data_IF_425433581451
#
_entry.id   IF_425433581451
#
_cell.length_a   1.000
_cell.length_b   1.000
_cell.length_c   1.000
_cell.angle_alpha   90.00
_cell.angle_beta   90.00
_cell.angle_gamma   90.00
#
_symmetry.space_group_name_H-M   'P 1'
#
loop_
_entity.id
_entity.type
_entity.pdbx_description
1 polymer ?
#
# COMPACT_ATOMS: atom_id res chain seq x y z
N UNK A 1 56.26 -32.03 -65.46
CA UNK A 1 57.79 -31.23 -65.24
C UNK A 1 57.52 -30.30 -64.17
N UNK A 2 58.88 -30.54 -63.13
CA UNK A 2 60.18 -30.61 -63.77
C UNK A 2 60.95 -29.02 -63.52
N UNK A 3 60.78 -28.70 -61.83
CA UNK A 3 62.78 -27.95 -61.56
C UNK A 3 62.47 -27.62 -60.51
N UNK A 4 63.13 -28.11 -59.44
CA UNK A 4 63.85 -27.46 -58.18
C UNK A 4 64.39 -26.34 -58.64
N UNK A 5 65.15 -25.53 -58.03
CA UNK A 5 65.50 -23.73 -58.19
C UNK A 5 66.23 -23.33 -56.39
N UNK A 6 66.72 -24.80 -55.73
CA UNK A 6 67.49 -24.08 -54.85
C UNK A 6 67.44 -22.64 -54.50
N UNK A 7 67.56 -22.05 -52.94
CA UNK A 7 68.63 -21.84 -52.04
C UNK A 7 67.56 -21.50 -50.92
N UNK A 8 68.83 -22.20 -49.62
CA UNK A 8 68.94 -21.51 -48.44
C UNK A 8 68.27 -21.14 -47.78
N UNK A 9 68.46 -22.21 -46.70
CA UNK A 9 68.77 -21.90 -44.73
C UNK A 9 67.60 -21.43 -44.38
N UNK A 10 67.39 -22.59 -43.51
CA UNK A 10 67.34 -22.38 -42.08
C UNK A 10 66.10 -21.43 -41.00
N UNK A 11 64.90 -22.52 -40.18
CA UNK A 11 64.52 -22.20 -39.15
C UNK A 11 63.80 -21.14 -39.19
N UNK A 12 62.79 -21.22 -39.08
CA UNK A 12 61.41 -21.24 -38.35
C UNK A 12 61.89 -20.39 -36.63
N UNK A 13 61.52 -19.16 -36.63
CA UNK A 13 60.24 -18.84 -35.67
C UNK A 13 59.10 -18.51 -35.52
N UNK A 14 58.08 -19.17 -35.05
CA UNK A 14 56.63 -18.49 -35.04
C UNK A 14 55.70 -17.97 -34.77
N UNK A 15 54.89 -17.38 -35.76
CA UNK A 15 54.20 -16.56 -36.65
C UNK A 15 53.42 -15.98 -35.16
N UNK A 16 53.37 -14.40 -35.14
CA UNK A 16 52.75 -13.54 -34.35
C UNK A 16 51.24 -13.38 -35.13
N UNK A 17 50.50 -14.39 -34.28
CA UNK A 17 49.10 -13.92 -34.50
C UNK A 17 48.69 -13.06 -33.44
N UNK A 18 48.47 -11.80 -33.95
CA UNK A 18 48.17 -10.54 -33.68
C UNK A 18 46.48 -10.73 -33.21
N UNK A 19 46.50 -11.16 -32.40
CA UNK A 19 44.91 -11.39 -31.48
C UNK A 19 44.78 -9.96 -30.51
N UNK A 20 44.32 -8.57 -31.93
CA UNK A 20 43.71 -7.67 -31.17
C UNK A 20 42.84 -7.89 -30.18
N UNK A 21 42.73 -7.95 -28.95
CA UNK A 21 42.19 -7.67 -27.71
C UNK A 21 41.48 -6.69 -27.77
N UNK A 22 40.52 -6.17 -28.39
CA UNK A 22 40.11 -4.55 -27.43
C UNK A 22 38.78 -5.05 -26.45
N UNK A 23 39.36 -5.16 -25.64
CA UNK A 23 38.37 -4.67 -24.44
C UNK A 23 37.30 -3.66 -24.25
N UNK A 24 36.37 -3.62 -24.98
CA UNK A 24 35.47 -2.66 -24.89
C UNK A 24 34.79 -2.78 -23.16
N UNK A 25 35.45 -1.75 -22.38
CA UNK A 25 34.92 -1.72 -21.02
C UNK A 25 33.54 -0.65 -21.23
N UNK A 26 32.29 -1.37 -21.93
CA UNK A 26 31.56 -0.49 -21.28
C UNK A 26 30.86 -0.51 -19.89
N UNK A 27 31.63 0.76 -19.26
CA UNK A 27 30.67 1.11 -18.37
C UNK A 27 29.46 1.73 -18.41
N UNK A 28 28.70 0.76 -18.17
CA UNK A 28 27.06 1.61 -18.41
C UNK A 28 26.85 2.36 -16.86
N UNK A 29 27.09 3.58 -16.83
CA UNK A 29 27.23 4.23 -15.75
C UNK A 29 25.58 4.21 -15.52
N UNK A 30 24.64 3.38 -14.82
CA UNK A 30 23.69 3.81 -14.43
C UNK A 30 23.35 5.11 -13.34
N UNK A 31 23.61 6.30 -13.57
CA UNK A 31 22.95 7.36 -13.53
C UNK A 31 21.55 7.08 -13.10
N UNK A 32 21.46 6.78 -11.84
CA UNK A 32 20.27 7.01 -10.70
C UNK A 32 20.25 8.08 -10.31
N UNK A 33 19.32 8.42 -11.45
CA UNK A 33 19.10 10.13 -10.82
C UNK A 33 17.86 10.11 -9.35
N UNK A 34 18.73 9.75 -8.23
CA UNK A 34 17.74 10.21 -7.35
C UNK A 34 16.99 11.78 -7.59
N UNK A 35 15.97 11.80 -8.28
CA UNK A 35 15.72 13.08 -8.00
C UNK A 35 14.97 13.63 -6.80
N UNK A 36 15.86 14.34 -5.98
CA UNK A 36 15.40 14.86 -5.01
C UNK A 36 14.13 15.54 -5.07
N UNK A 37 12.88 15.67 -4.37
CA UNK A 37 11.75 16.16 -4.60
C UNK A 37 11.92 18.06 -4.20
N UNK A 38 11.17 18.46 -5.44
CA UNK A 38 11.45 19.89 -5.02
C UNK A 38 10.85 20.58 -3.42
N UNK A 39 11.33 21.42 -3.09
CA UNK A 39 11.00 21.76 -2.13
C UNK A 39 9.51 22.69 -2.19
N UNK A 40 9.39 22.82 -3.02
CA UNK A 40 8.17 23.67 -3.45
C UNK A 40 6.53 22.24 -3.37
N UNK A 41 7.64 21.31 -4.17
CA UNK A 41 6.72 20.13 -4.64
C UNK A 41 6.00 19.15 -2.96
N UNK A 42 7.18 19.01 -2.19
CA UNK A 42 7.26 18.63 -0.99
C UNK A 42 5.65 19.52 -0.11
N UNK A 43 6.25 20.77 -0.60
CA UNK A 43 5.34 22.21 0.19
C UNK A 43 3.68 21.92 -0.02
N UNK A 44 3.41 21.68 -1.43
CA UNK A 44 2.03 21.38 -2.06
C UNK A 44 1.68 20.14 -1.67
N UNK A 45 2.31 19.10 -1.98
CA UNK A 45 2.05 17.58 -1.12
C UNK A 45 1.42 17.68 0.39
N UNK A 46 2.39 18.46 1.19
CA UNK A 46 1.76 18.69 2.59
C UNK A 46 0.50 19.33 2.80
N UNK A 47 0.39 20.37 2.33
CA UNK A 47 -0.66 21.30 2.04
C UNK A 47 -1.82 20.28 1.40
N UNK A 48 -1.90 19.76 0.39
CA UNK A 48 -3.00 18.83 0.60
C UNK A 48 -3.34 17.70 1.02
N UNK A 49 -2.20 17.08 1.46
CA UNK A 49 -2.29 15.61 2.56
C UNK A 49 -2.85 15.96 3.91
N UNK A 50 -2.25 17.44 4.50
CA UNK A 50 -3.17 18.30 5.59
C UNK A 50 -5.18 18.37 5.19
N UNK A 51 -4.76 18.43 3.95
CA UNK A 51 -6.61 18.88 3.64
C UNK A 51 -7.71 17.63 3.32
N UNK A 52 -7.28 16.78 2.76
CA UNK A 52 -7.82 15.40 3.08
C UNK A 52 -7.76 15.01 4.24
N UNK A 53 -6.76 14.88 5.29
CA UNK A 53 -6.46 14.73 6.75
C UNK A 53 -7.29 15.19 7.60
N UNK A 54 -7.97 16.28 7.21
CA UNK A 54 -8.80 17.40 8.34
C UNK A 54 -9.85 16.47 8.80
N UNK A 55 -10.61 16.37 7.88
CA UNK A 55 -12.09 15.41 8.81
C UNK A 55 -11.90 14.01 9.61
N UNK A 56 -10.10 13.65 9.43
CA UNK A 56 -9.89 12.84 10.46
C UNK A 56 -10.17 12.53 11.73
N UNK A 57 -10.10 11.69 12.33
CA UNK A 57 -9.66 11.85 14.24
C UNK A 57 -8.04 11.72 14.28
N UNK A 58 -7.43 10.69 13.47
CA UNK A 58 -6.07 10.64 14.02
C UNK A 58 -5.22 11.03 12.93
N UNK A 59 -5.03 12.78 12.69
CA UNK A 59 -4.38 13.64 11.72
C UNK A 59 -3.13 13.47 12.08
N UNK A 60 -2.45 13.33 12.89
CA UNK A 60 -0.80 12.71 12.90
C UNK A 60 -0.74 12.21 12.33
N UNK A 61 -1.40 10.64 12.70
CA UNK A 61 -0.84 9.23 12.26
C UNK A 61 -1.41 9.28 9.95
N UNK A 62 -1.98 10.17 10.18
CA UNK A 62 -2.97 10.20 8.56
C UNK A 62 -1.39 10.66 8.03
N UNK A 63 -1.44 12.13 8.36
CA UNK A 63 -0.43 13.15 7.57
C UNK A 63 0.64 12.47 7.41
N UNK A 64 1.30 11.74 8.45
CA UNK A 64 2.69 11.16 8.46
C UNK A 64 2.53 10.18 7.46
N UNK A 65 1.72 8.84 7.56
CA UNK A 65 1.63 7.69 6.67
C UNK A 65 1.29 8.41 5.33
N UNK A 66 0.76 9.24 4.84
CA UNK A 66 0.73 9.54 3.54
C UNK A 66 2.14 10.12 3.14
N UNK A 67 2.56 11.04 4.16
CA UNK A 67 3.91 11.86 3.42
C UNK A 67 5.09 10.62 3.27
N UNK A 68 4.59 9.96 4.36
CA UNK A 68 6.05 8.69 4.11
C UNK A 68 5.95 8.07 2.79
N UNK A 69 4.38 7.59 2.68
CA UNK A 69 4.44 6.92 1.21
C UNK A 69 4.68 7.75 -0.04
N UNK A 70 5.28 8.99 -0.26
CA UNK A 70 5.83 9.60 -1.33
C UNK A 70 4.72 10.02 -2.09
N UNK A 71 3.74 10.75 -1.94
CA UNK A 71 2.57 11.47 -2.42
C UNK A 71 2.77 11.49 -4.02
N UNK A 72 2.16 11.23 -4.93
CA UNK A 72 2.49 11.82 -6.43
C UNK A 72 1.29 12.69 -7.22
N UNK A 73 0.73 12.83 -6.26
CA UNK A 73 -0.23 13.24 -6.96
C UNK A 73 -1.15 14.67 -5.49
N UNK A 74 -1.73 15.49 -5.81
CA UNK A 74 -2.50 16.32 -5.23
C UNK A 74 -3.80 16.51 -4.87
N UNK A 75 -4.20 15.43 -6.09
CA UNK A 75 -5.87 15.33 -6.05
C UNK A 75 -6.29 14.46 -5.09
N UNK A 76 -7.32 14.90 -4.39
CA UNK A 76 -8.48 14.53 -3.24
C UNK A 76 -8.17 13.06 -3.67
N UNK A 77 -8.78 12.95 -4.57
CA UNK A 77 -9.12 11.11 -5.38
C UNK A 77 -8.08 10.50 -4.81
N UNK A 78 -6.87 11.26 -5.51
CA UNK A 78 -5.47 9.96 -5.45
C UNK A 78 -5.04 10.32 -3.97
N UNK A 79 -4.90 11.02 -3.17
CA UNK A 79 -4.52 10.73 -2.28
C UNK A 79 -5.63 9.97 -0.99
N UNK A 80 -6.87 9.96 -1.17
CA UNK A 80 -7.35 8.77 -0.94
C UNK A 80 -7.33 7.49 -1.06
N UNK A 81 -7.22 7.26 -2.67
CA UNK A 81 -6.39 6.00 -2.88
C UNK A 81 -4.81 5.76 -2.05
N UNK A 82 -4.10 6.36 -2.25
CA UNK A 82 -2.69 6.67 -1.29
C UNK A 82 -3.23 5.71 0.15
N UNK A 83 -4.27 6.83 1.14
CA UNK A 83 -4.46 6.55 2.07
C UNK A 83 -5.00 4.87 2.12
N UNK A 84 -5.93 4.04 1.27
CA UNK A 84 -5.90 2.92 1.10
C UNK A 84 -5.10 2.07 1.04
N UNK A 85 -4.04 2.35 0.13
CA UNK A 85 -3.06 1.32 0.11
C UNK A 85 -2.06 1.39 1.39
N UNK A 86 -2.04 2.73 1.77
CA UNK A 86 -0.80 2.50 3.27
C UNK A 86 -1.84 2.11 4.23
N UNK A 87 -3.25 1.80 4.35
CA UNK A 87 -3.69 0.88 5.11
C UNK A 87 -3.73 -0.63 5.12
N UNK A 88 -4.03 -0.75 3.87
CA UNK A 88 -3.55 -2.05 3.73
C UNK A 88 -2.26 -2.54 3.82
N UNK A 89 -1.40 -1.83 3.53
CA UNK A 89 0.09 -2.21 3.84
C UNK A 89 0.16 -2.21 5.17
N UNK A 90 -0.25 -1.20 6.11
CA UNK A 90 0.03 -1.43 7.64
C UNK A 90 -0.88 -2.94 8.11
N UNK A 91 -1.74 -2.83 7.69
CA UNK A 91 -2.66 -4.33 8.19
C UNK A 91 -2.36 -5.82 7.71
N UNK A 92 -1.08 -5.85 6.83
CA UNK A 92 -0.25 -6.91 6.13
C UNK A 92 1.15 -6.51 6.91
N UNK A 93 1.53 -5.70 7.74
CA UNK A 93 2.47 -5.51 8.59
C UNK A 93 2.04 -5.78 9.76
N UNK A 94 1.06 -5.65 10.02
CA UNK A 94 0.19 -5.91 11.45
C UNK A 94 0.51 -7.82 11.35
N UNK A 95 -0.48 -7.99 10.39
CA UNK A 95 -0.58 -9.51 10.42
C UNK A 95 0.99 -10.44 10.22
N UNK A 96 1.38 -9.77 9.68
CA UNK A 96 2.86 -10.51 9.61
C UNK A 96 3.35 -10.45 11.43
N UNK A 97 3.73 -9.21 12.08
CA UNK A 97 4.08 -9.08 13.20
C UNK A 97 3.18 -10.16 14.32
N UNK A 98 2.00 -10.17 14.05
CA UNK A 98 0.90 -11.05 15.20
C UNK A 98 1.41 -12.50 14.55
N UNK A 99 1.75 -13.05 13.57
CA UNK A 99 2.21 -14.25 13.01
C UNK A 99 3.88 -14.56 13.94
N UNK A 100 4.42 -13.63 13.64
CA UNK A 100 5.80 -13.67 14.53
C UNK A 100 6.19 -13.54 16.06
N UNK A 101 4.72 -12.60 16.35
CA UNK A 101 5.43 -12.50 17.93
C UNK A 101 4.16 -13.25 18.69
N UNK A 102 3.29 -13.29 18.04
CA UNK A 102 1.73 -13.82 19.16
C UNK A 102 1.64 -15.13 19.18
N UNK A 103 1.19 -15.88 17.44
CA UNK A 103 0.92 -17.36 16.91
C UNK A 103 0.97 -18.35 17.81
N UNK A 104 2.83 -18.38 18.05
CA UNK A 104 3.50 -19.36 19.16
C UNK A 104 2.88 -19.49 20.26
N UNK A 105 2.30 -18.22 21.11
CA UNK A 105 1.98 -17.79 22.66
C UNK A 105 0.08 -18.63 22.23
N UNK A 106 -0.05 -18.18 21.03
CA UNK A 106 -1.73 -18.57 20.96
C UNK A 106 -1.90 -19.96 20.42
N UNK A 107 -0.84 -20.72 19.96
CA UNK A 107 -1.31 -22.15 19.75
C UNK A 107 -0.90 -22.87 21.08
N UNK A 108 -0.52 -22.36 22.24
CA UNK A 108 -0.56 -22.98 23.53
C UNK A 108 -1.92 -23.38 24.47
N UNK A 109 -2.96 -22.40 23.54
CA UNK A 109 -4.74 -22.50 23.84
C UNK A 109 -5.23 -22.75 22.85
N UNK A 110 -6.19 -24.02 22.34
CA UNK A 110 -7.12 -24.09 21.46
C UNK A 110 -7.54 -22.72 21.00
N UNK A 111 -8.77 -22.50 21.95
CA UNK A 111 -8.94 -21.13 21.77
C UNK A 111 -8.70 -20.09 21.00
N UNK A 112 -7.37 -19.50 21.93
CA UNK A 112 -6.52 -18.58 21.40
C UNK A 112 -6.08 -19.08 20.07
N UNK A 113 -5.82 -20.40 19.58
CA UNK A 113 -5.49 -20.61 18.25
C UNK A 113 -6.22 -20.13 17.17
N UNK A 114 -7.90 -20.98 17.73
CA UNK A 114 -8.27 -21.08 16.88
C UNK A 114 -9.05 -18.96 16.48
N UNK A 115 -9.06 -18.32 17.55
CA UNK A 115 -9.53 -16.93 17.35
C UNK A 115 -8.45 -16.10 16.50
N UNK A 116 -6.91 -16.63 16.74
CA UNK A 116 -5.94 -15.91 15.98
C UNK A 116 -6.24 -16.74 14.37
N UNK A 117 -6.26 -17.76 14.45
CA UNK A 117 -6.82 -18.20 12.84
C UNK A 117 -7.55 -17.60 11.95
N UNK A 118 -8.59 -17.91 12.83
CA UNK A 118 -10.21 -17.04 12.32
C UNK A 118 -9.54 -15.58 11.79
N UNK A 119 -9.12 -15.17 12.76
CA UNK A 119 -8.82 -13.57 12.81
C UNK A 119 -7.65 -13.11 11.29
N UNK A 120 -6.95 -13.84 11.33
CA UNK A 120 -5.70 -13.46 10.34
C UNK A 120 -6.39 -13.92 8.79
N UNK A 121 -7.32 -14.80 8.74
CA UNK A 121 -7.97 -15.80 7.92
C UNK A 121 -8.97 -14.18 7.14
N UNK A 122 -9.88 -13.94 8.02
CA UNK A 122 -10.94 -12.71 7.83
C UNK A 122 -10.33 -11.36 7.35
N UNK A 123 -8.61 -11.43 7.87
CA UNK A 123 -8.15 -9.90 7.71
C UNK A 123 -7.36 -9.89 6.20
N UNK A 124 -6.98 -11.13 5.34
CA UNK A 124 -6.27 -11.71 4.48
C UNK A 124 -7.62 -11.08 3.25
N UNK A 125 -8.72 -12.00 3.54
CA UNK A 125 -9.92 -11.50 2.78
C UNK A 125 -10.37 -10.35 2.66
N UNK A 126 -10.50 -9.82 3.72
CA UNK A 126 -10.93 -8.44 3.67
C UNK A 126 -9.90 -7.31 3.07
N UNK A 127 -8.84 -7.62 3.15
CA UNK A 127 -7.24 -6.92 2.17
C UNK A 127 -7.42 -7.19 0.66
N UNK A 128 -8.22 -8.44 0.57
CA UNK A 128 -8.30 -8.94 -0.65
C UNK A 128 -9.45 -8.31 -1.42
N UNK A 129 -10.38 -7.91 -0.60
CA UNK A 129 -11.72 -6.98 -0.92
C UNK A 129 -11.28 -6.22 -1.42
N UNK A 130 -10.49 -5.36 -0.48
CA UNK A 130 -10.58 -3.86 -0.59
C UNK A 130 -9.23 -3.76 -1.57
N UNK A 131 -8.49 -4.43 -1.70
CA UNK A 131 -7.60 -4.54 -3.33
C UNK A 131 -8.21 -4.41 -4.27
N UNK A 132 -9.51 -5.42 -4.27
CA UNK A 132 -10.06 -5.22 -5.26
C UNK A 132 -11.17 -4.28 -5.72
N UNK A 133 -11.65 -3.84 -4.30
CA UNK A 133 -11.80 -2.38 -5.02
C UNK A 133 -11.10 -1.49 -5.61
N UNK A 134 -9.92 -1.59 -4.81
CA UNK A 134 -8.88 -0.22 -5.70
C UNK A 134 -8.35 -0.32 -6.88
N UNK A 135 -7.89 -1.82 -7.24
CA UNK A 135 -8.18 -2.29 -8.46
C UNK A 135 -8.61 -2.27 -9.80
N UNK A 136 -10.41 -2.37 -9.13
CA UNK A 136 -11.08 -2.51 -10.61
C UNK A 136 -11.30 -0.78 -10.99
N UNK A 137 -10.80 0.21 -10.21
CA UNK A 137 -10.81 1.22 -10.93
C UNK A 137 -11.82 2.24 -10.55
N UNK A 138 -11.47 4.00 -11.10
CA UNK A 138 -12.26 4.86 -11.02
C UNK A 138 -12.99 5.22 -11.74
N UNK A 139 -14.26 5.28 -12.17
CA UNK A 139 -15.22 5.81 -12.80
C UNK A 139 -16.31 6.66 -11.95
N UNK A 140 -16.01 8.63 -12.58
CA UNK A 140 -16.53 9.34 -11.93
C UNK A 140 -17.98 8.98 -11.92
N UNK A 141 -18.61 8.28 -12.77
CA UNK A 141 -20.06 7.48 -12.92
C UNK A 141 -20.34 6.61 -12.02
N UNK A 142 -19.66 5.69 -11.12
CA UNK A 142 -19.66 4.92 -10.34
C UNK A 142 -19.27 5.63 -8.38
N UNK A 143 -18.44 6.77 -8.48
CA UNK A 143 -17.87 7.18 -7.40
C UNK A 143 -18.79 6.69 -5.94
N UNK A 144 -19.78 6.82 -6.42
CA UNK A 144 -20.91 6.75 -5.28
C UNK A 144 -20.94 5.78 -4.23
N UNK A 145 -21.65 4.45 -5.52
CA UNK A 145 -21.53 3.55 -5.12
C UNK A 145 -20.03 2.68 -4.75
N UNK A 146 -18.96 3.25 -5.25
CA UNK A 146 -17.58 2.81 -4.92
C UNK A 146 -17.01 3.14 -3.28
N UNK A 147 -17.77 4.99 -2.98
CA UNK A 147 -17.42 5.30 -1.54
C UNK A 147 -18.26 4.33 -0.60
N UNK A 148 -19.53 4.03 -1.32
CA UNK A 148 -20.52 3.05 -0.22
C UNK A 148 -19.55 1.50 -0.01
N UNK A 149 -19.51 1.02 -1.12
CA UNK A 149 -18.58 -0.24 -0.88
C UNK A 149 -17.27 0.03 -0.02
N UNK A 150 -16.05 1.12 0.14
CA UNK A 150 -15.46 1.11 0.37
C UNK A 150 -15.79 1.87 1.99
N UNK A 151 -16.87 2.41 2.44
CA UNK A 151 -17.46 2.49 3.77
C UNK A 151 -17.80 1.01 4.53
N UNK A 152 -18.18 0.34 4.05
CA UNK A 152 -18.80 -1.12 4.59
C UNK A 152 -17.70 -1.84 4.79
N UNK A 153 -16.58 -1.54 3.57
CA UNK A 153 -15.49 -2.44 3.91
C UNK A 153 -14.72 -1.93 4.45
N UNK A 154 -14.40 -0.63 5.32
CA UNK A 154 -13.97 -0.03 6.22
C UNK A 154 -14.31 -0.21 7.79
N UNK A 155 -15.62 0.09 7.93
CA UNK A 155 -16.54 0.00 8.76
C UNK A 155 -16.26 -1.69 9.43
N UNK A 156 -16.21 -2.78 8.57
CA UNK A 156 -16.29 -4.17 8.62
C UNK A 156 -15.00 -4.38 9.51
N UNK A 157 -13.44 -3.83 8.39
CA UNK A 157 -11.82 -3.98 8.86
C UNK A 157 -12.08 -3.45 10.12
N UNK A 158 -12.67 -2.54 10.51
CA UNK A 158 -12.52 -2.13 12.06
C UNK A 158 -13.89 -2.62 13.26
N UNK A 159 -14.28 -3.03 12.72
CA UNK A 159 -15.43 -4.57 13.38
C UNK A 159 -14.56 -5.48 13.48
N UNK A 160 -14.16 -6.04 12.71
CA UNK A 160 -12.74 -7.31 12.33
C UNK A 160 -11.87 -7.18 13.35
N UNK A 161 -10.98 -6.12 13.14
CA UNK A 161 -9.67 -5.52 14.26
C UNK A 161 -10.07 -5.36 15.51
N UNK A 162 -11.37 -5.05 15.99
CA UNK A 162 -11.95 -5.53 17.63
C UNK A 162 -12.69 -6.50 17.89
N UNK A 163 -13.33 -7.30 16.69
CA UNK A 163 -13.75 -8.70 17.39
C UNK A 163 -12.45 -9.25 17.50
N UNK A 164 -11.48 -9.38 16.76
CA UNK A 164 -10.28 -9.95 16.58
C UNK A 164 -9.68 -10.15 18.20
N UNK A 165 -9.68 -8.57 18.71
CA UNK A 165 -9.14 -8.83 20.12
C UNK A 165 -10.12 -9.01 21.46
N UNK A 166 -11.31 -9.27 21.10
CA UNK A 166 -12.13 -9.40 22.20
C UNK A 166 -12.28 -10.97 22.04
N UNK A 167 -11.72 -11.67 20.95
CA UNK A 167 -11.89 -13.41 20.98
C UNK A 167 -10.18 -13.69 21.85
N UNK A 168 -10.07 -12.87 22.16
CA UNK A 168 -8.82 -12.91 23.19
C UNK A 168 -9.06 -12.86 24.32
N UNK A 169 -10.14 -12.14 24.80
CA UNK A 169 -10.41 -11.70 26.39
C UNK A 169 -10.81 -13.01 27.15
N UNK A 170 -10.74 -14.23 26.83
CA UNK A 170 -10.71 -14.66 27.62
C UNK A 170 -9.40 -15.48 28.43
N UNK A 171 -8.21 -14.87 27.61
CA UNK A 171 -6.86 -15.54 27.09
C UNK A 171 -6.14 -14.23 27.90
N UNK A 172 -4.97 -14.91 28.70
CA UNK A 172 -3.56 -14.16 29.16
C UNK A 172 -3.53 -12.75 28.28
N UNK A 173 -3.95 -11.94 29.63
CA UNK A 173 -3.78 -10.23 29.75
C UNK A 173 -2.71 -9.49 28.59
N UNK A 174 -1.60 -10.12 28.80
CA UNK A 174 -0.45 -9.77 27.69
C UNK A 174 -0.90 -10.04 26.32
N UNK A 175 -1.82 -11.27 26.06
CA UNK A 175 -1.66 -11.66 24.61
C UNK A 175 -2.74 -10.15 23.72
N UNK A 176 -3.99 -10.01 24.65
CA UNK A 176 -4.90 -9.15 23.79
C UNK A 176 -3.76 -8.06 24.07
N UNK A 177 -3.47 -7.41 24.90
CA UNK A 177 -2.37 -5.89 25.14
C UNK A 177 -1.76 -5.77 23.77
N UNK A 178 -0.69 -7.24 23.74
CA UNK A 178 0.02 -7.04 22.26
C UNK A 178 -0.29 -6.97 21.08
N UNK A 179 -1.79 -8.04 20.89
CA UNK A 179 -2.39 -7.83 19.84
C UNK A 179 -3.06 -6.06 19.26
N UNK A 180 -3.60 -5.84 20.58
CA UNK A 180 -3.66 -3.96 20.30
C UNK A 180 -2.58 -3.13 19.70
N UNK A 181 -1.64 -3.57 20.98
CA UNK A 181 -0.21 -2.84 20.09
C UNK A 181 0.21 -2.65 18.50
N UNK A 182 -0.38 -4.11 18.50
CA UNK A 182 0.13 -4.55 16.77
C UNK A 182 -0.50 -4.00 16.16
N UNK A 183 -1.87 -3.91 15.80
CA UNK A 183 -2.54 -3.40 15.45
C UNK A 183 -3.26 -2.05 15.19
N UNK A 184 -2.49 -1.21 16.22
CA UNK A 184 -3.48 -0.10 16.41
C UNK A 184 -2.85 1.31 15.31
N UNK A 185 -1.66 0.87 14.62
CA UNK A 185 -1.84 1.74 13.84
C UNK A 185 -2.66 1.60 11.97
N UNK A 186 -2.74 0.28 12.17
CA UNK A 186 -3.95 -0.02 10.98
C UNK A 186 -5.37 0.40 11.10
N UNK A 187 -5.47 0.32 13.05
CA UNK A 187 -7.19 0.83 13.30
C UNK A 187 -6.80 2.40 12.83
N UNK A 188 -6.24 3.19 13.26
CA UNK A 188 -6.12 4.42 13.38
C UNK A 188 -6.29 4.70 11.72
N UNK A 189 -5.15 4.00 10.71
CA UNK A 189 -5.50 4.01 9.63
C UNK A 189 -7.01 3.60 8.59
N UNK A 190 -7.45 2.40 9.36
CA UNK A 190 -9.05 2.58 8.91
C UNK A 190 -9.78 3.31 9.09
N UNK A 191 -9.23 3.97 10.50
CA UNK A 191 -10.67 4.79 10.63
C UNK A 191 -10.63 6.53 9.77
N UNK A 192 -8.89 6.62 9.91
CA UNK A 192 -8.90 7.73 8.74
C UNK A 192 -8.92 7.85 7.45
N UNK A 193 -9.05 6.52 6.66
CA UNK A 193 -9.89 6.03 5.44
C UNK A 193 -11.04 6.29 5.60
N UNK A 194 -11.40 6.17 6.23
CA UNK A 194 -13.06 5.66 7.04
C UNK A 194 -13.83 7.32 6.56
N UNK A 195 -12.98 8.16 7.19
CA UNK A 195 -13.48 9.68 7.64
C UNK A 195 -13.25 10.36 6.75
N UNK A 196 -12.01 10.35 5.48
CA UNK A 196 -12.29 10.54 4.26
C UNK A 196 -12.54 10.59 3.09
N UNK A 197 -13.35 8.87 2.93
CA UNK A 197 -14.21 8.51 2.02
C UNK A 197 -15.63 8.91 2.25
N UNK A 198 -15.74 9.06 3.60
CA UNK A 198 -17.17 9.71 4.56
C UNK A 198 -17.33 11.12 3.63
N UNK A 199 -16.48 11.97 4.10
CA UNK A 199 -16.24 13.33 3.56
C UNK A 199 -16.37 13.95 1.91
N UNK A 200 -15.74 12.48 1.41
CA UNK A 200 -15.99 12.82 0.13
C UNK A 200 -17.07 12.50 -0.84
N UNK A 201 -18.01 11.61 0.02
CA UNK A 201 -19.10 11.44 -0.28
C UNK A 201 -20.13 12.86 0.20
N UNK A 202 -19.78 13.58 1.08
CA UNK A 202 -20.72 14.88 1.37
C UNK A 202 -20.50 16.01 -0.16
N UNK A 203 -18.97 15.99 -0.81
CA UNK A 203 -18.94 16.83 -1.41
C UNK A 203 -19.15 16.23 -2.98
N UNK A 204 -19.27 15.12 -3.66
CA UNK A 204 -19.54 14.90 -4.50
C UNK A 204 -21.35 14.90 -5.32
N UNK A 205 -22.15 15.22 -4.19
CA UNK A 205 -23.38 15.34 -4.64
C UNK A 205 -23.71 16.61 -5.29
N UNK A 206 -23.00 17.72 -4.87
CA UNK A 206 -22.65 18.66 -5.51
C UNK A 206 -21.29 19.07 -6.22
N UNK A 207 -21.28 18.35 -8.04
CA UNK A 207 -20.81 18.56 -9.07
C UNK A 207 -21.11 20.85 -9.44
N UNK A 208 -21.32 21.73 -8.48
CA UNK A 208 -21.22 22.72 -9.33
C UNK A 208 -21.22 23.62 -7.63
N UNK A 209 -20.12 24.71 -7.42
CA UNK A 209 -19.75 25.15 -6.59
C UNK A 209 -18.70 25.13 -5.76
N UNK A 210 -17.74 25.76 -5.91
CA UNK A 210 -16.55 26.60 -5.30
C UNK A 210 -17.39 26.79 -3.64
N UNK A 211 -16.15 26.33 -2.46
CA UNK A 211 -16.50 27.17 -1.32
C UNK A 211 -17.80 27.21 -0.45
N UNK A 212 -17.82 26.06 0.21
CA UNK A 212 -18.24 27.08 1.49
C UNK A 212 -19.00 25.11 2.32
N UNK A 213 -18.35 24.43 3.41
CA UNK A 213 -19.04 23.54 3.78
C UNK A 213 -19.39 23.66 5.30
N UNK A 214 -20.93 23.22 4.24
CA UNK A 214 -22.37 23.02 5.56
C UNK A 214 -23.15 21.67 5.62
N UNK A 215 -22.97 21.10 5.89
CA UNK A 215 -23.54 19.78 6.37
C UNK A 215 -24.90 19.36 6.45
N UNK A 216 -25.35 19.14 5.50
CA UNK A 216 -26.37 18.12 5.38
C UNK A 216 -26.36 16.27 5.44
N UNK A 217 -27.06 15.02 5.53
CA UNK A 217 -26.84 13.71 5.84
C UNK A 217 -28.09 13.38 5.11
N UNK A 218 -28.17 12.49 5.10
CA UNK A 218 -28.70 11.38 4.77
C UNK A 218 -28.77 10.94 2.77
N UNK A 219 -28.64 10.11 2.52
CA UNK A 219 -29.47 9.03 1.85
C UNK A 219 -28.70 7.95 1.55
N UNK A 220 -28.87 6.69 2.58
CA UNK A 220 -28.35 5.08 1.85
C UNK A 220 -29.72 4.56 0.86
N UNK A 221 -29.22 4.49 -0.15
CA UNK A 221 -30.14 3.20 -0.63
C UNK A 221 -29.51 3.17 -2.51
N UNK A 222 -28.64 2.38 -2.45
CA UNK A 222 -29.06 1.62 -3.56
C UNK A 222 -27.45 0.67 -3.97
N UNK A 223 -27.43 -0.82 -3.26
CA UNK A 223 -26.44 -1.31 -3.31
C UNK A 223 -26.31 -2.24 -4.82
N UNK A 224 -25.26 -1.89 -5.77
CA UNK A 224 -24.59 -2.67 -6.56
C UNK A 224 -23.32 -3.00 -5.90
N UNK A 225 -22.97 -4.19 -5.48
CA UNK A 225 -21.64 -4.83 -4.90
C UNK A 225 -20.81 -4.21 -6.24
N UNK A 226 -19.96 -3.39 -6.40
CA UNK A 226 -18.88 -3.75 -7.74
C UNK A 226 -17.66 -3.89 -7.12
N UNK A 227 -17.42 -4.83 -5.33
CA UNK A 227 -16.42 -5.36 -5.00
C UNK A 227 -16.58 -6.34 -4.46
N UNK A 228 -18.01 -7.23 -4.31
CA UNK A 228 -17.87 -8.75 -4.75
C UNK A 228 -18.54 -9.64 -5.68
N UNK A 229 -17.57 -10.27 -6.18
CA UNK A 229 -17.82 -11.15 -7.30
C UNK A 229 -18.26 -12.65 -6.83
#
# INVERSE_FOLDING_TARGET
MGSDGDKKKKCIIAGSVSGLLVIMVVSVAVVTSKNSPNENEIRQNTKAVKAVCAPTDYKETCVKSLMDASPKSTEPLELIKLSFNVTIKSINEALKKASENVKARADKDPQAKSSFELCEKVMIDAIDDLRRCVDHGFSVNQIEGYVEDLRVWLSGSIAFQQTCMDSFQEIKSNLIHDMHKIFRTSKELSSNSLAMVTDLSTILPNSNITGNFSILLIKSESMNRNCES
#
